data_IF_926514664204
#
_entry.id   IF_926514664204
#
_cell.length_a   1.000
_cell.length_b   1.000
_cell.length_c   1.000
_cell.angle_alpha   90.00
_cell.angle_beta   90.00
_cell.angle_gamma   90.00
#
_symmetry.space_group_name_H-M   'P 1'
#
loop_
_entity.id
_entity.type
_entity.pdbx_description
1 polymer ?
#
# COMPACT_ATOMS: atom_id res chain seq x y z
N UNK A 1 -18.97 -8.95 -26.78
CA UNK A 1 -17.59 -9.52 -27.27
C UNK A 1 -16.78 -8.71 -26.38
N UNK A 2 -16.39 -8.79 -25.64
CA UNK A 2 -15.09 -8.34 -24.90
C UNK A 2 -13.84 -7.97 -25.48
N UNK A 3 -13.41 -6.61 -25.98
CA UNK A 3 -12.28 -6.76 -26.60
C UNK A 3 -11.09 -7.08 -26.00
N UNK A 4 -10.05 -8.03 -25.86
CA UNK A 4 -8.87 -8.17 -25.79
C UNK A 4 -7.71 -7.18 -26.66
N UNK A 5 -7.76 -6.25 -25.53
CA UNK A 5 -6.72 -5.12 -25.73
C UNK A 5 -5.22 -5.90 -26.08
N UNK A 6 -4.82 -5.71 -27.44
CA UNK A 6 -3.50 -7.11 -27.39
C UNK A 6 -2.67 -5.94 -27.21
N UNK A 7 -2.06 -6.53 -26.34
CA UNK A 7 -1.10 -5.86 -25.42
C UNK A 7 0.42 -6.40 -25.92
N UNK A 8 1.26 -5.55 -26.43
CA UNK A 8 2.57 -5.97 -26.80
C UNK A 8 3.48 -6.31 -25.83
N UNK A 9 3.93 -7.94 -25.56
CA UNK A 9 5.11 -8.30 -24.50
C UNK A 9 6.07 -7.36 -24.20
N UNK A 10 6.81 -6.61 -25.78
CA UNK A 10 7.35 -5.64 -25.71
C UNK A 10 7.53 -4.38 -24.51
N UNK A 11 6.30 -4.34 -25.37
CA UNK A 11 5.58 -2.41 -24.14
C UNK A 11 5.82 -2.81 -22.87
N UNK A 12 5.24 -4.04 -22.15
CA UNK A 12 4.80 -4.79 -21.24
C UNK A 12 6.51 -4.45 -20.56
N UNK A 13 6.99 -5.25 -21.28
CA UNK A 13 8.58 -5.22 -20.67
C UNK A 13 9.08 -4.14 -20.21
N UNK A 14 9.08 -3.19 -21.64
CA UNK A 14 10.14 -1.70 -21.39
C UNK A 14 9.16 -0.93 -20.45
N UNK A 15 8.05 -1.54 -20.09
CA UNK A 15 7.48 -0.42 -18.72
C UNK A 15 8.30 -1.09 -17.32
N UNK A 16 8.03 -2.36 -17.61
CA UNK A 16 8.69 -3.16 -16.51
C UNK A 16 10.09 -2.76 -16.47
N UNK A 17 10.71 -2.70 -17.13
CA UNK A 17 12.42 -2.40 -17.08
C UNK A 17 12.61 -0.92 -16.78
N UNK A 18 11.74 0.20 -17.28
CA UNK A 18 11.64 1.62 -16.47
C UNK A 18 10.74 1.67 -15.13
N UNK A 19 10.24 0.48 -14.85
CA UNK A 19 9.53 1.07 -13.25
C UNK A 19 10.08 0.16 -12.54
N UNK A 20 11.26 -0.50 -12.87
CA UNK A 20 11.56 -2.35 -12.32
C UNK A 20 12.39 -1.68 -10.85
N UNK A 21 13.42 -0.56 -10.93
CA UNK A 21 13.77 0.25 -9.66
C UNK A 21 12.44 0.50 -8.30
N UNK A 22 11.05 0.74 -8.71
CA UNK A 22 10.49 0.73 -7.89
C UNK A 22 9.83 -0.06 -7.06
N UNK A 23 10.18 -1.77 -7.18
CA UNK A 23 10.19 -2.60 -6.62
C UNK A 23 10.68 -3.29 -5.87
N UNK A 24 12.54 -2.72 -6.08
CA UNK A 24 13.58 -2.68 -5.13
C UNK A 24 14.12 -1.69 -4.31
N UNK A 25 13.68 -0.26 -3.62
CA UNK A 25 14.26 0.60 -3.07
C UNK A 25 15.05 0.01 -1.72
N UNK A 26 16.39 1.11 -2.20
CA UNK A 26 16.96 0.82 -0.58
C UNK A 26 16.41 1.04 0.72
N UNK A 27 16.56 0.41 1.34
CA UNK A 27 15.92 1.05 2.67
C UNK A 27 16.15 1.98 3.75
N UNK A 28 15.26 3.24 3.58
CA UNK A 28 15.99 4.65 4.05
C UNK A 28 15.00 4.82 5.35
N UNK A 29 15.45 6.18 5.42
CA UNK A 29 14.30 6.41 7.18
C UNK A 29 13.44 7.26 6.33
N UNK A 30 11.83 6.84 6.79
CA UNK A 30 11.05 7.47 6.53
C UNK A 30 9.73 7.41 7.81
N UNK A 31 9.62 8.99 7.86
CA UNK A 31 9.01 9.34 9.36
C UNK A 31 7.44 9.26 9.21
N UNK A 32 6.93 9.25 8.22
CA UNK A 32 5.10 9.09 8.11
C UNK A 32 5.20 8.23 6.32
N UNK A 33 4.49 6.95 6.32
CA UNK A 33 4.45 6.33 5.36
C UNK A 33 2.65 5.92 5.16
N UNK A 34 2.48 6.70 4.01
CA UNK A 34 0.84 6.22 3.86
C UNK A 34 1.07 4.87 2.69
N UNK A 35 -0.08 4.04 3.60
CA UNK A 35 -0.55 3.21 2.52
C UNK A 35 -1.86 2.30 2.25
N UNK A 36 -2.12 2.63 1.02
CA UNK A 36 -3.40 2.48 0.21
C UNK A 36 -3.55 1.23 -0.88
N UNK A 37 -3.96 0.81 -1.10
CA UNK A 37 -4.93 -0.62 -1.89
C UNK A 37 -5.76 0.27 -3.12
N UNK A 38 -5.84 -0.57 -4.36
CA UNK A 38 -6.51 -0.52 -5.40
C UNK A 38 -7.09 -1.36 -5.77
N UNK A 39 -8.06 -1.72 -5.92
CA UNK A 39 -8.53 -2.79 -6.30
C UNK A 39 -8.88 -2.56 -7.94
N UNK A 40 -8.26 -3.64 -9.12
CA UNK A 40 -8.27 -3.20 -10.26
C UNK A 40 -8.83 -4.80 -10.99
N UNK A 41 -9.38 -4.45 -11.99
CA UNK A 41 -9.98 -5.59 -13.14
C UNK A 41 -9.16 -6.12 -14.23
N UNK A 42 -8.53 -7.23 -14.32
CA UNK A 42 -7.84 -7.41 -14.88
C UNK A 42 -8.53 -8.15 -15.75
N UNK A 43 -8.90 -8.58 -17.24
CA UNK A 43 -10.11 -9.23 -17.49
C UNK A 43 -11.14 -10.02 -16.69
N UNK A 44 -11.14 -11.34 -16.82
CA UNK A 44 -11.94 -12.15 -15.61
C UNK A 44 -11.34 -12.11 -13.89
N UNK A 45 -10.13 -11.65 -13.67
CA UNK A 45 -9.70 -11.57 -12.87
C UNK A 45 -9.58 -10.50 -11.76
N UNK A 46 -9.84 -10.06 -10.77
CA UNK A 46 -9.55 -9.17 -9.27
C UNK A 46 -8.38 -9.73 -8.99
N UNK A 47 -7.75 -8.16 -8.83
CA UNK A 47 -6.23 -8.01 -8.54
C UNK A 47 -6.61 -7.03 -7.79
N UNK A 48 -5.48 -6.68 -6.13
CA UNK A 48 -5.09 -5.66 -5.39
C UNK A 48 -3.30 -5.07 -5.76
N UNK A 49 -3.61 -4.20 -5.97
CA UNK A 49 -2.59 -3.15 -5.72
C UNK A 49 -1.96 -2.75 -4.87
N UNK A 50 -1.59 -2.52 -3.71
CA UNK A 50 -1.08 -2.04 -2.28
C UNK A 50 0.08 -1.27 -2.90
N UNK A 51 0.27 0.42 -2.39
CA UNK A 51 1.47 0.79 -2.51
C UNK A 51 1.70 1.61 -1.01
N UNK A 52 2.75 1.46 -0.64
CA UNK A 52 3.25 2.92 0.48
C UNK A 52 4.46 3.41 -0.31
N UNK A 53 4.15 5.08 0.41
CA UNK A 53 4.49 6.02 0.51
C UNK A 53 4.78 7.00 1.34
N UNK A 54 5.85 7.45 1.17
CA UNK A 54 6.39 8.57 2.12
C UNK A 54 6.26 9.63 2.11
N UNK A 55 5.11 10.28 3.03
CA UNK A 55 4.16 11.08 2.74
C UNK A 55 5.35 12.77 2.45
N UNK A 56 6.09 12.98 3.03
CA UNK A 56 6.58 14.06 3.13
C UNK A 56 7.41 14.50 1.44
N UNK A 57 8.29 13.06 0.67
CA UNK A 57 8.83 13.18 0.08
C UNK A 57 8.54 12.47 -1.25
N UNK A 58 7.41 12.07 -1.26
CA UNK A 58 6.65 11.34 -1.88
C UNK A 58 7.16 9.92 -2.86
N UNK A 59 8.00 9.41 -1.94
CA UNK A 59 8.93 8.62 -2.39
C UNK A 59 8.54 6.60 -2.39
N UNK A 60 8.45 6.06 -3.34
CA UNK A 60 7.66 4.53 -3.18
C UNK A 60 8.33 3.56 -1.95
N UNK A 61 7.88 3.65 -1.46
CA UNK A 61 8.51 2.73 -0.44
C UNK A 61 8.60 1.46 -0.57
N UNK A 62 6.90 0.97 -1.08
CA UNK A 62 6.66 -0.58 -1.48
C UNK A 62 5.57 -0.74 -2.07
N UNK A 63 5.34 -1.72 -3.49
CA UNK A 63 4.56 -1.77 -3.94
C UNK A 63 4.41 -3.46 -4.22
N UNK A 64 3.20 -3.82 -4.05
CA UNK A 64 3.19 -5.33 -3.65
C UNK A 64 1.42 -5.63 -4.69
N UNK A 65 1.29 -7.00 -5.80
CA UNK A 65 0.16 -7.20 -5.77
C UNK A 65 -0.41 -8.37 -5.37
N UNK A 66 -1.72 -8.34 -4.37
CA UNK A 66 -1.99 -9.61 -4.00
C UNK A 66 -3.79 -10.36 -5.20
N UNK A 67 -3.76 -11.36 -4.97
CA UNK A 67 -5.21 -11.91 -5.60
C UNK A 67 -6.62 -11.04 -4.71
N UNK A 68 -6.00 -10.62 -3.20
CA UNK A 68 -7.35 -10.28 -2.06
C UNK A 68 -6.71 -9.37 -1.29
N UNK A 69 -7.75 -9.22 -0.67
CA UNK A 69 -7.30 -7.81 0.63
C UNK A 69 -7.81 -8.47 1.97
N UNK A 70 -7.36 -9.74 2.15
CA UNK A 70 -7.72 -10.09 3.38
C UNK A 70 -6.72 -9.62 4.03
N UNK A 71 -6.80 -9.59 6.04
CA UNK A 71 -6.55 -8.54 6.57
C UNK A 71 -5.05 -9.44 7.37
N UNK A 72 -4.41 -10.78 6.60
CA UNK A 72 -3.31 -11.18 6.15
C UNK A 72 -3.02 -10.84 5.24
N UNK A 73 -3.38 -10.28 4.25
CA UNK A 73 -2.66 -9.29 2.97
C UNK A 73 -2.12 -8.27 3.26
N UNK A 74 -2.67 -7.60 4.27
CA UNK A 74 -2.27 -6.28 4.54
C UNK A 74 -1.09 -6.25 5.78
N UNK A 75 -1.33 -7.67 6.84
CA UNK A 75 -0.55 -7.64 7.60
C UNK A 75 1.28 -8.10 6.68
N UNK A 76 1.07 -8.70 6.02
CA UNK A 76 2.18 -9.22 4.59
C UNK A 76 2.53 -7.84 4.49
N UNK A 77 1.82 -7.16 3.73
CA UNK A 77 2.19 -5.97 2.87
C UNK A 77 2.88 -4.77 4.33
N UNK A 78 2.12 -4.66 5.57
CA UNK A 78 2.61 -3.60 6.47
C UNK A 78 4.28 -4.25 6.43
N UNK A 79 4.20 -5.47 6.54
CA UNK A 79 5.50 -6.20 7.28
C UNK A 79 6.48 -5.64 6.04
N UNK A 80 6.18 -5.71 4.73
CA UNK A 80 7.19 -5.13 3.77
C UNK A 80 7.93 -4.04 4.03
N UNK A 81 7.04 -2.92 4.05
CA UNK A 81 7.23 -1.80 3.87
C UNK A 81 7.90 -1.36 5.42
N UNK A 82 7.73 -1.81 6.52
CA UNK A 82 8.41 -1.87 7.72
C UNK A 82 10.00 -2.32 7.43
N UNK A 83 10.31 -3.72 6.78
CA UNK A 83 11.75 -3.78 6.99
C UNK A 83 12.34 -2.85 5.61
N UNK A 84 11.61 -1.98 5.24
CA UNK A 84 12.20 -0.98 4.02
C UNK A 84 12.31 0.88 4.86
N UNK A 85 11.76 0.58 6.01
CA UNK A 85 12.21 1.74 6.64
C UNK A 85 12.86 1.93 7.54
N UNK A 86 14.13 2.64 7.81
CA UNK A 86 14.91 2.51 9.00
C UNK A 86 14.18 3.35 10.02
N UNK A 87 14.21 2.79 11.17
CA UNK A 87 13.62 3.44 12.56
C UNK A 87 12.01 3.13 12.48
N UNK A 88 11.17 3.70 13.92
CA UNK A 88 9.41 3.49 13.12
C UNK A 88 8.71 4.21 12.64
N UNK A 89 7.84 4.21 11.45
CA UNK A 89 7.35 5.06 10.91
C UNK A 89 6.02 5.26 11.40
N UNK A 90 5.69 6.54 11.46
CA UNK A 90 3.94 6.56 11.53
C UNK A 90 2.80 6.12 10.52
N UNK A 91 2.90 4.96 10.57
CA UNK A 91 1.96 4.31 9.35
C UNK A 91 0.57 4.91 9.15
N UNK A 92 0.16 5.58 8.29
CA UNK A 92 -1.29 6.03 7.78
C UNK A 92 -2.14 5.33 6.64
N UNK A 93 -3.20 4.64 6.98
CA UNK A 93 -4.30 4.08 5.98
C UNK A 93 -5.25 4.31 6.21
N UNK A 94 -6.19 3.73 5.27
CA UNK A 94 -7.38 4.66 5.20
C UNK A 94 -8.40 3.66 6.53
N UNK A 95 -10.02 3.69 6.37
CA UNK A 95 -10.47 2.74 7.31
C UNK A 95 -11.29 1.38 7.05
N UNK A 96 -10.02 0.50 5.99
CA UNK A 96 -10.44 -0.33 5.91
C UNK A 96 -10.34 -1.43 6.31
N UNK A 97 -11.29 -2.64 6.83
CA UNK A 97 -11.30 -3.23 7.97
C UNK A 97 -10.38 -4.24 8.02
N UNK A 98 -9.74 -4.58 6.95
CA UNK A 98 -8.36 -5.53 6.50
C UNK A 98 -7.34 -4.56 7.34
N UNK A 99 -7.12 -3.60 7.75
CA UNK A 99 -5.99 -2.77 8.46
C UNK A 99 -6.22 -2.88 9.85
N UNK A 100 -7.25 -2.79 10.93
CA UNK A 100 -7.67 -3.33 11.86
C UNK A 100 -6.85 -4.24 12.77
N UNK A 101 -6.83 -5.67 12.50
CA UNK A 101 -5.78 -6.45 12.93
C UNK A 101 -4.53 -6.21 12.75
N UNK A 102 -4.16 -6.24 11.56
CA UNK A 102 -2.94 -6.03 11.30
C UNK A 102 -1.96 -4.60 12.00
N UNK A 103 -2.50 -3.31 12.15
CA UNK A 103 -2.15 -2.22 12.47
C UNK A 103 -1.72 -2.61 14.55
N UNK A 104 -3.13 -3.63 15.02
CA UNK A 104 -2.88 -3.64 16.10
C UNK A 104 -2.02 -4.82 16.44
N UNK A 105 -1.77 -5.87 15.79
CA UNK A 105 -0.80 -7.03 16.01
C UNK A 105 0.69 -6.50 15.58
N UNK A 106 0.89 -5.46 15.27
CA UNK A 106 2.19 -4.34 14.76
C UNK A 106 2.22 -3.30 15.82
N UNK A 107 1.51 -3.44 16.75
CA UNK A 107 1.37 -2.00 18.09
C UNK A 107 1.80 -0.73 17.12
N UNK A 108 1.09 -0.53 15.61
CA UNK A 108 1.33 0.66 15.13
C UNK A 108 0.40 1.57 15.56
N UNK A 109 0.28 1.79 16.98
CA UNK A 109 -0.47 2.57 17.73
C UNK A 109 -1.07 4.00 17.45
N UNK A 110 0.42 4.79 16.79
CA UNK A 110 -0.03 5.90 16.18
C UNK A 110 -0.44 6.17 14.71
N UNK A 111 -1.13 5.14 13.92
CA UNK A 111 -1.21 4.99 12.93
C UNK A 111 -3.04 5.86 12.78
N UNK A 112 -2.34 6.54 12.03
CA UNK A 112 -3.92 7.71 11.92
C UNK A 112 -4.56 7.11 10.57
N UNK A 113 -6.05 6.73 10.84
CA UNK A 113 -6.96 6.22 9.78
C UNK A 113 -7.54 7.55 9.32
N UNK A 114 -7.43 7.50 8.42
CA UNK A 114 -7.55 8.99 7.44
C UNK A 114 -8.54 8.68 6.12
N UNK A 115 -9.97 8.83 6.08
CA UNK A 115 -10.67 9.20 5.08
C UNK A 115 -10.41 10.24 3.83
N UNK A 116 -9.68 9.63 2.90
CA UNK A 116 -9.42 10.67 1.86
C UNK A 116 -10.75 11.10 0.68
N UNK A 117 -11.66 11.94 1.10
CA UNK A 117 -13.05 12.25 0.68
C UNK A 117 -14.10 12.86 1.34
N UNK A 118 -13.53 14.75 1.27
CA UNK A 118 -14.65 15.77 2.30
C UNK A 118 -14.60 15.54 3.45
N UNK A 119 -14.10 16.53 4.16
CA UNK A 119 -14.90 17.00 5.79
C UNK A 119 -14.38 16.18 6.75
N UNK A 120 -13.52 17.51 7.67
CA UNK A 120 -12.99 17.33 8.61
C UNK A 120 -13.70 16.61 9.81
N UNK A 121 -13.76 15.73 10.50
CA UNK A 121 -13.98 15.62 11.44
C UNK A 121 -13.03 13.99 12.51
N UNK A 122 -11.48 14.92 12.95
CA UNK A 122 -10.91 14.14 13.79
C UNK A 122 -11.94 14.17 14.88
N UNK A 123 -12.06 12.44 15.45
CA UNK A 123 -11.90 11.84 16.90
C UNK A 123 -10.94 11.19 17.21
N UNK A 124 -9.82 11.44 18.43
CA UNK A 124 -9.44 10.85 19.55
C UNK A 124 -9.97 9.55 19.83
N UNK A 125 -9.90 8.46 19.25
CA UNK A 125 -9.74 6.96 20.26
C UNK A 125 -8.75 6.50 20.09
N UNK A 126 -8.34 6.56 22.02
CA UNK A 126 -7.15 5.79 21.95
C UNK A 126 -8.16 4.39 22.93
N UNK A 127 -7.43 3.05 22.37
CA UNK A 127 -6.83 1.44 22.90
C UNK A 127 -6.90 0.69 21.72
N UNK A 128 -6.35 0.16 22.01
CA UNK A 128 -5.73 -1.08 21.03
C UNK A 128 -7.31 -1.75 21.10
#
# INVERSE_FOLDING_TARGET
MEKVIGRSYEAVRQWYHKLAHLFDPVPDHHSTVAIDETKLKVEKTEVYVWAAIDVETFEVVHIEVSPGRSDLDALLFIKQVLKRCRGDPVVLVDRGPWYNWPLDDLDLCESRRETWGNGLSSKRGSAC
#
